data_IF_977758441533
#
_entry.id   IF_977758441533
#
_cell.length_a   1.000
_cell.length_b   1.000
_cell.length_c   1.000
_cell.angle_alpha   90.00
_cell.angle_beta   90.00
_cell.angle_gamma   90.00
#
_symmetry.space_group_name_H-M   'P 1'
#
loop_
_entity.id
_entity.type
_entity.pdbx_description
1 polymer ?
#
# COMPACT_ATOMS: atom_id res chain seq x y z
N UNK A 1 90.33 -28.68 35.95
CA UNK A 1 89.21 -28.76 36.42
C UNK A 1 88.46 -27.70 36.21
N UNK A 2 87.71 -27.22 35.15
CA UNK A 2 87.24 -25.77 34.47
C UNK A 2 85.56 -26.10 34.85
N UNK A 3 85.01 -25.99 36.06
CA UNK A 3 83.54 -25.95 35.86
C UNK A 3 82.78 -25.27 35.24
N UNK A 4 81.59 -26.01 34.14
CA UNK A 4 80.84 -25.16 33.10
C UNK A 4 80.08 -24.09 33.77
N UNK A 5 79.67 -23.19 33.83
CA UNK A 5 79.06 -21.95 34.28
C UNK A 5 77.88 -21.63 33.06
N UNK A 6 77.90 -21.85 31.44
CA UNK A 6 77.03 -21.31 30.94
C UNK A 6 75.65 -22.78 30.44
N UNK A 7 74.72 -22.49 31.71
CA UNK A 7 73.68 -23.12 31.60
C UNK A 7 72.15 -22.39 31.94
N UNK A 8 72.67 -21.37 32.39
CA UNK A 8 71.36 -20.46 33.34
C UNK A 8 70.62 -19.47 32.27
N UNK A 9 71.59 -18.89 31.08
CA UNK A 9 71.14 -18.18 30.55
C UNK A 9 69.81 -18.79 29.44
N UNK A 10 69.90 -19.87 29.33
CA UNK A 10 69.22 -20.41 28.42
C UNK A 10 67.40 -20.82 28.59
N UNK A 11 67.24 -20.73 30.18
CA UNK A 11 65.91 -20.79 30.32
C UNK A 11 65.18 -19.95 30.41
N UNK A 12 65.40 -18.41 30.33
CA UNK A 12 64.81 -16.91 30.57
C UNK A 12 64.47 -17.07 28.74
N UNK A 13 64.87 -16.88 28.03
CA UNK A 13 64.84 -16.93 26.61
C UNK A 13 63.87 -18.18 25.69
N UNK A 14 63.65 -18.93 26.04
CA UNK A 14 62.93 -20.30 26.13
C UNK A 14 61.34 -19.91 26.43
N UNK A 15 61.37 -19.66 28.09
CA UNK A 15 60.06 -18.78 28.47
C UNK A 15 59.53 -17.82 28.11
N UNK A 16 60.60 -16.55 27.65
CA UNK A 16 59.44 -15.37 26.70
C UNK A 16 59.48 -15.70 25.27
N UNK A 17 60.13 -17.01 24.79
CA UNK A 17 59.51 -17.28 23.10
C UNK A 17 58.94 -18.30 23.14
N UNK A 18 57.80 -18.68 24.63
CA UNK A 18 56.89 -19.64 24.73
C UNK A 18 55.50 -18.52 25.13
N UNK A 19 55.44 -17.63 25.38
CA UNK A 19 55.03 -16.73 25.99
C UNK A 19 54.30 -15.65 24.37
N UNK A 20 55.39 -15.42 23.81
CA UNK A 20 55.03 -14.41 22.75
C UNK A 20 54.48 -15.52 21.47
N UNK A 21 54.73 -16.69 21.45
CA UNK A 21 53.81 -18.01 20.61
C UNK A 21 52.28 -18.20 20.89
N UNK A 22 52.36 -17.89 22.49
CA UNK A 22 51.11 -18.13 22.72
C UNK A 22 49.97 -17.26 23.28
N UNK A 23 50.77 -15.82 22.97
CA UNK A 23 50.03 -14.69 22.45
C UNK A 23 49.63 -14.46 21.28
N UNK A 24 50.76 -15.08 20.60
CA UNK A 24 50.06 -15.15 18.75
C UNK A 24 49.00 -16.23 18.47
N UNK A 25 49.58 -17.36 19.13
CA UNK A 25 48.40 -18.41 18.92
C UNK A 25 47.24 -17.71 19.42
N UNK A 26 46.88 -17.19 20.62
CA UNK A 26 45.51 -16.27 21.23
C UNK A 26 45.26 -15.35 20.44
N UNK A 27 45.63 -14.55 19.82
CA UNK A 27 45.73 -13.33 19.15
C UNK A 27 45.13 -14.24 17.59
N UNK A 28 45.68 -14.96 17.00
CA UNK A 28 45.14 -15.92 15.63
C UNK A 28 44.30 -16.04 15.39
N UNK A 29 43.39 -17.19 16.99
CA UNK A 29 42.81 -17.62 17.70
C UNK A 29 41.71 -16.92 17.92
N UNK A 30 41.74 -15.59 18.30
CA UNK A 30 40.78 -14.83 18.53
C UNK A 30 40.15 -13.84 17.13
N UNK A 31 41.20 -13.75 16.38
CA UNK A 31 41.34 -13.00 15.26
C UNK A 31 40.64 -14.13 13.97
N UNK A 32 40.73 -15.36 14.47
CA UNK A 32 40.15 -16.29 13.08
C UNK A 32 38.86 -16.72 14.00
N UNK A 33 38.39 -16.90 15.15
CA UNK A 33 37.06 -16.77 15.76
C UNK A 33 36.57 -15.89 16.26
N UNK A 34 36.59 -14.56 15.03
CA UNK A 34 35.79 -13.24 14.95
C UNK A 34 34.79 -14.24 14.19
N UNK A 35 33.69 -14.54 14.93
CA UNK A 35 32.20 -15.19 14.24
C UNK A 35 31.64 -13.64 13.49
N UNK A 36 32.00 -13.52 12.04
CA UNK A 36 31.46 -12.52 11.54
C UNK A 36 29.75 -13.49 10.92
N UNK A 37 29.76 -14.26 11.23
CA UNK A 37 28.23 -14.36 12.05
C UNK A 37 27.89 -14.11 13.38
N UNK A 38 27.74 -12.71 13.03
CA UNK A 38 26.34 -11.94 14.03
C UNK A 38 25.66 -12.55 13.36
N UNK A 39 25.31 -13.71 14.68
CA UNK A 39 23.81 -14.56 14.92
C UNK A 39 23.41 -13.03 15.31
N UNK A 40 22.57 -12.14 14.12
CA UNK A 40 21.52 -11.26 14.74
C UNK A 40 20.75 -12.53 15.49
N UNK A 41 20.78 -11.95 16.63
CA UNK A 41 19.58 -12.33 17.25
C UNK A 41 18.52 -11.74 16.78
N UNK A 42 17.28 -12.44 16.30
CA UNK A 42 16.08 -12.38 15.93
C UNK A 42 15.70 -10.73 17.15
N UNK A 43 15.97 -9.37 16.82
CA UNK A 43 15.06 -8.59 17.38
C UNK A 43 13.95 -9.35 17.45
N UNK A 44 12.87 -8.93 18.20
CA UNK A 44 12.07 -8.99 18.39
C UNK A 44 11.11 -8.73 17.34
N UNK A 45 9.92 -9.25 16.58
CA UNK A 45 9.54 -8.85 15.27
C UNK A 45 9.01 -7.75 14.94
N UNK A 46 9.20 -6.65 16.15
CA UNK A 46 8.90 -5.14 16.17
C UNK A 46 9.95 -4.52 15.04
N UNK A 47 11.57 -4.90 15.27
CA UNK A 47 12.97 -4.71 15.06
C UNK A 47 12.82 -4.50 13.46
N UNK A 48 12.23 -5.40 12.65
CA UNK A 48 12.39 -5.55 11.29
C UNK A 48 11.33 -5.34 10.55
N UNK A 49 9.60 -4.87 11.51
CA UNK A 49 8.93 -4.42 10.96
C UNK A 49 9.05 -2.71 10.57
N UNK A 50 10.17 -2.16 12.16
CA UNK A 50 10.12 -0.80 12.11
C UNK A 50 11.42 -0.59 11.01
N UNK A 51 12.29 -1.51 11.12
CA UNK A 51 13.27 -1.85 9.93
C UNK A 51 12.52 -0.94 8.48
N UNK A 52 11.42 -1.84 7.96
CA UNK A 52 11.23 -2.14 6.91
C UNK A 52 10.13 -0.94 6.57
N UNK A 53 9.19 -0.36 7.80
CA UNK A 53 8.66 0.72 7.45
C UNK A 53 9.46 1.99 7.54
N UNK A 54 10.59 1.81 8.13
CA UNK A 54 11.56 2.82 7.94
C UNK A 54 12.00 3.46 6.37
N UNK A 55 12.55 2.26 6.34
CA UNK A 55 13.58 1.84 4.98
C UNK A 55 11.68 2.45 3.70
N UNK A 56 11.24 2.15 3.80
CA UNK A 56 9.91 2.05 2.67
C UNK A 56 9.71 3.81 2.96
N UNK A 57 9.56 4.21 4.36
CA UNK A 57 9.06 5.42 4.37
C UNK A 57 10.04 6.31 4.14
N UNK A 58 11.54 6.03 3.83
CA UNK A 58 12.86 6.80 3.83
C UNK A 58 13.98 6.23 3.07
N UNK A 59 13.75 5.52 1.77
CA UNK A 59 14.70 4.75 1.11
C UNK A 59 16.03 5.65 0.85
N UNK A 60 16.09 7.19 1.04
CA UNK A 60 17.23 7.67 1.01
C UNK A 60 18.27 7.07 2.25
N UNK A 61 17.78 7.14 3.28
CA UNK A 61 18.54 6.40 4.60
C UNK A 61 18.88 5.43 5.02
N UNK A 62 18.29 4.70 3.99
CA UNK A 62 18.57 3.60 4.10
C UNK A 62 19.57 2.71 2.48
N UNK A 63 20.09 3.48 1.75
CA UNK A 63 20.84 3.29 1.02
C UNK A 63 21.99 2.60 0.54
N UNK A 64 22.65 2.75 1.93
CA UNK A 64 23.67 1.88 2.36
C UNK A 64 23.41 0.56 2.78
N UNK A 65 22.24 0.06 2.68
CA UNK A 65 21.37 -1.41 3.22
C UNK A 65 20.89 -1.90 2.01
N UNK A 66 21.41 -1.84 0.31
CA UNK A 66 20.91 -2.12 -0.66
C UNK A 66 20.41 -3.49 -0.56
N UNK A 67 20.85 -4.86 0.16
CA UNK A 67 20.58 -5.92 0.74
C UNK A 67 19.02 -5.85 1.35
N UNK A 68 18.48 -4.82 1.72
CA UNK A 68 16.79 -4.69 2.43
C UNK A 68 15.80 -4.16 1.10
N UNK A 69 16.26 -3.83 -0.16
CA UNK A 69 15.34 -3.19 -1.09
C UNK A 69 15.07 -4.67 -2.18
N UNK A 70 16.46 -5.77 -1.95
CA UNK A 70 16.60 -6.27 -2.93
C UNK A 70 16.20 -7.87 -2.30
N UNK A 71 15.93 -8.06 -1.37
CA UNK A 71 15.59 -9.50 -0.33
C UNK A 71 13.98 -8.84 -0.65
N UNK A 72 13.25 -10.30 -0.62
CA UNK A 72 12.05 -11.17 -0.38
C UNK A 72 11.46 -10.96 0.67
N UNK A 73 11.07 -9.75 1.27
CA UNK A 73 11.06 -9.78 2.94
C UNK A 73 9.48 -9.17 2.54
N UNK A 74 8.81 -8.18 2.20
CA UNK A 74 7.53 -8.04 1.86
C UNK A 74 6.86 -8.93 1.97
N UNK A 75 5.26 -9.49 2.50
CA UNK A 75 4.77 -11.01 2.51
C UNK A 75 3.54 -10.13 1.55
N UNK A 76 3.15 -10.68 0.76
CA UNK A 76 2.11 -11.13 -0.18
C UNK A 76 0.86 -11.83 0.29
N UNK A 77 -0.14 -11.74 0.34
CA UNK A 77 -1.56 -12.37 0.28
C UNK A 77 -1.33 -13.36 -0.63
N UNK A 78 -1.08 -14.60 -0.67
CA UNK A 78 -1.73 -15.54 -1.32
C UNK A 78 -0.20 -16.36 -2.86
N UNK A 79 0.74 -15.00 -2.18
CA UNK A 79 2.23 -15.34 -3.42
C UNK A 79 3.14 -15.54 -2.88
N UNK A 80 4.35 -15.73 -2.94
CA UNK A 80 5.73 -15.55 -2.43
C UNK A 80 5.63 -14.08 -2.42
N UNK A 81 6.56 -13.44 -1.25
CA UNK A 81 7.04 -12.32 -1.06
C UNK A 81 7.54 -11.75 -1.52
N UNK A 82 7.71 -10.24 -1.98
CA UNK A 82 8.54 -9.60 -2.32
C UNK A 82 9.21 -8.61 -2.19
N UNK A 83 10.60 -7.98 -3.24
CA UNK A 83 11.06 -7.12 -2.71
C UNK A 83 10.56 -5.65 -2.10
N UNK A 84 11.14 -5.12 -1.25
CA UNK A 84 10.60 -3.43 -1.00
C UNK A 84 10.52 -3.03 -2.24
N UNK A 85 11.32 -2.82 -3.45
CA UNK A 85 11.62 -2.02 -4.08
C UNK A 85 10.51 -2.27 -5.20
N UNK A 86 10.50 -3.84 -5.09
CA UNK A 86 9.22 -4.75 -5.75
C UNK A 86 8.24 -3.49 -5.78
N UNK A 87 7.69 -3.89 -4.28
CA UNK A 87 6.36 -3.08 -3.79
C UNK A 87 6.48 -1.58 -3.91
N UNK A 88 7.18 -0.78 -3.84
CA UNK A 88 7.44 0.38 -4.63
C UNK A 88 7.15 0.56 -5.64
N UNK A 89 8.02 -0.15 -6.70
CA UNK A 89 7.35 -0.07 -8.07
C UNK A 89 5.65 -0.66 -8.45
N UNK A 90 5.12 -1.57 -7.43
CA UNK A 90 4.10 -1.56 -7.36
C UNK A 90 2.84 -0.15 -7.02
N UNK A 91 3.36 0.39 -5.89
CA UNK A 91 2.86 1.73 -5.58
C UNK A 91 2.58 2.60 -6.56
N UNK A 92 3.69 2.44 -7.14
CA UNK A 92 4.04 3.81 -8.09
C UNK A 92 3.22 3.24 -9.53
N UNK A 93 2.71 2.60 -9.73
CA UNK A 93 1.86 1.99 -10.68
C UNK A 93 0.59 1.84 -10.47
N UNK A 94 -0.03 2.98 -9.04
CA UNK A 94 -1.36 2.38 -8.55
C UNK A 94 -1.53 0.61 -8.03
N UNK A 95 -1.03 -0.17 -8.36
CA UNK A 95 -1.44 -1.54 -8.18
C UNK A 95 -0.89 -1.96 -6.78
N UNK A 96 -0.65 -1.67 -5.84
CA UNK A 96 -0.72 -1.56 -4.30
C UNK A 96 -1.36 -1.87 -3.70
N UNK A 97 -1.90 -2.93 -2.87
CA UNK A 97 -3.01 -2.89 -1.66
C UNK A 97 -2.48 -3.46 -0.70
N UNK A 98 -3.36 -3.60 0.51
CA UNK A 98 -3.10 -4.29 1.49
C UNK A 98 -4.83 -4.81 2.02
N UNK A 99 -4.36 -6.28 2.51
CA UNK A 99 -5.52 -7.04 3.26
C UNK A 99 -5.21 -8.35 3.80
N UNK A 100 -6.15 -8.63 4.25
CA UNK A 100 -6.05 -10.02 4.97
C UNK A 100 -6.77 -11.05 3.99
N UNK A 101 -6.44 -12.39 4.89
CA UNK A 101 -6.96 -13.55 3.81
C UNK A 101 -8.59 -13.77 4.28
N UNK A 102 -9.04 -13.20 5.35
CA UNK A 102 -10.80 -12.41 5.87
C UNK A 102 -11.28 -11.47 4.53
N UNK A 103 -10.64 -11.05 4.04
CA UNK A 103 -11.36 -9.94 2.88
C UNK A 103 -11.39 -10.46 1.73
N UNK A 104 -12.69 -10.72 1.30
CA UNK A 104 -12.86 -11.39 -0.05
C UNK A 104 -12.34 -10.57 -0.84
N UNK A 105 -12.58 -9.13 -1.19
CA UNK A 105 -12.07 -8.26 -1.95
C UNK A 105 -10.72 -8.33 -2.15
N UNK A 106 -9.32 -8.50 -0.52
CA UNK A 106 -8.19 -8.38 -1.18
C UNK A 106 -8.07 -9.77 -1.86
N UNK A 107 -8.47 -10.81 -1.23
CA UNK A 107 -8.60 -12.46 -2.07
C UNK A 107 -8.90 -11.98 -3.39
N UNK A 108 -9.91 -11.78 -3.63
CA UNK A 108 -9.71 -11.56 -5.16
C UNK A 108 -9.29 -10.62 -6.08
N UNK A 109 -8.81 -9.45 -5.40
CA UNK A 109 -7.41 -8.41 -6.23
C UNK A 109 -6.05 -9.33 -6.28
N UNK A 110 -5.79 -10.48 -5.45
CA UNK A 110 -4.62 -11.02 -5.37
C UNK A 110 -4.69 -11.91 -6.20
N UNK A 111 -5.83 -12.59 -6.70
CA UNK A 111 -6.53 -14.09 -7.44
C UNK A 111 -6.60 -13.21 -8.97
N UNK A 112 -6.75 -12.05 -8.88
CA UNK A 112 -6.63 -10.97 -10.43
C UNK A 112 -5.23 -10.64 -10.67
N UNK A 113 -4.09 -11.37 -9.95
CA UNK A 113 -2.97 -11.03 -10.13
C UNK A 113 -2.58 -9.13 -9.58
N UNK A 114 -2.99 -8.89 -8.95
CA UNK A 114 -2.85 -7.58 -7.83
C UNK A 114 -1.72 -7.76 -7.27
N UNK A 115 -1.34 -6.82 -6.31
CA UNK A 115 0.01 -6.77 -5.62
C UNK A 115 -0.63 -6.61 -4.36
N UNK A 116 -1.06 -7.59 -3.44
CA UNK A 116 -1.70 -7.12 -2.46
C UNK A 116 -0.35 -7.71 -1.36
N UNK A 117 -0.72 -6.93 -0.03
CA UNK A 117 0.62 -7.15 1.10
C UNK A 117 -0.76 -7.49 2.08
N UNK A 118 0.33 -8.36 2.29
CA UNK A 118 -0.64 -9.41 3.78
C UNK A 118 -0.77 -8.79 4.72
N UNK A 119 -1.76 -8.30 5.36
CA UNK A 119 -1.93 -7.56 6.10
C UNK A 119 -2.23 -8.09 7.51
N UNK A 120 -2.17 -9.52 7.69
CA UNK A 120 -1.92 -10.13 8.80
C UNK A 120 -0.63 -10.57 10.37
N UNK A 121 0.17 -10.49 8.55
CA UNK A 121 1.43 -10.04 9.18
C UNK A 121 2.35 -8.65 9.53
N UNK A 122 3.08 -8.19 10.60
CA UNK A 122 3.22 -7.31 11.36
C UNK A 122 4.05 -6.53 9.89
N UNK A 123 4.96 -7.27 9.61
CA UNK A 123 5.95 -6.46 8.56
C UNK A 123 5.16 -5.87 7.32
N UNK A 124 4.05 -6.74 7.13
CA UNK A 124 2.98 -6.38 5.55
C UNK A 124 2.06 -5.26 6.01
N UNK A 125 1.86 -4.95 7.29
CA UNK A 125 1.10 -4.21 7.50
C UNK A 125 2.45 -2.92 7.72
N UNK A 126 3.36 -3.01 8.42
CA UNK A 126 4.27 -1.85 8.61
C UNK A 126 4.40 -0.84 7.20
N UNK A 127 4.77 -1.71 6.26
CA UNK A 127 5.26 -1.96 4.68
C UNK A 127 4.37 -1.00 4.19
N UNK A 128 3.11 -1.82 4.12
CA UNK A 128 1.61 -1.48 3.56
C UNK A 128 0.95 0.40 3.74
N UNK A 129 1.54 0.13 5.32
CA UNK A 129 1.02 2.01 6.49
C UNK A 129 1.85 2.80 6.05
N UNK A 130 3.36 2.20 5.86
CA UNK A 130 4.44 3.55 5.58
C UNK A 130 4.42 3.55 3.88
N UNK A 131 3.93 2.67 2.79
CA UNK A 131 3.61 2.99 1.08
C UNK A 131 2.83 3.43 1.26
N UNK A 132 1.31 4.00 1.86
CA UNK A 132 0.27 4.45 1.32
C UNK A 132 -0.39 3.16 0.31
N UNK A 133 -0.22 2.10 0.78
CA UNK A 133 -1.44 0.75 0.41
C UNK A 133 -2.89 0.94 0.16
N UNK A 134 -3.81 0.83 -0.37
CA UNK A 134 -4.84 0.77 -0.62
C UNK A 134 -5.09 -0.31 0.21
N UNK A 135 -6.09 0.17 1.25
CA UNK A 135 -6.88 -0.92 2.42
C UNK A 135 -8.22 -1.51 1.95
N UNK A 136 -7.65 -2.81 1.24
CA UNK A 136 -8.84 -3.32 0.60
C UNK A 136 -9.90 -4.59 1.72
N UNK A 137 -9.32 -4.74 3.48
CA UNK A 137 -9.77 -4.84 4.41
C UNK A 137 -11.10 -3.47 4.73
N UNK A 138 -10.31 -2.35 4.68
CA UNK A 138 -11.50 -1.13 4.89
C UNK A 138 -12.53 -0.81 4.14
N UNK A 139 -11.60 -1.10 2.73
CA UNK A 139 -12.99 -0.88 1.22
C UNK A 139 -13.96 -1.66 1.31
N UNK A 140 -13.97 -3.43 1.50
CA UNK A 140 -14.19 -4.51 2.02
C UNK A 140 -15.71 -3.68 3.48
N UNK A 141 -15.04 -3.13 4.42
CA UNK A 141 -15.94 -2.71 5.38
C UNK A 141 -17.03 -1.56 4.19
N UNK A 142 -16.29 -0.74 4.03
CA UNK A 142 -17.07 0.47 3.34
C UNK A 142 -18.21 -0.66 2.09
N UNK A 143 -17.82 -1.32 1.27
CA UNK A 143 -18.97 -1.60 0.33
C UNK A 143 -19.91 -2.35 1.02
N UNK A 144 -19.62 -3.41 2.30
CA UNK A 144 -20.66 -4.16 3.02
C UNK A 144 -21.70 -2.94 3.63
N UNK A 145 -21.26 -2.54 4.02
CA UNK A 145 -22.37 -1.58 5.15
C UNK A 145 -22.93 -0.38 3.77
N UNK A 146 -22.24 -0.21 2.83
CA UNK A 146 -23.12 0.64 1.81
C UNK A 146 -24.20 0.28 0.98
N UNK A 147 -25.11 0.96 0.84
CA UNK A 147 -26.35 0.78 -0.25
C UNK A 147 -26.68 1.79 -1.50
N UNK A 148 -27.29 1.00 -2.70
CA UNK A 148 -27.28 1.70 -3.42
C UNK A 148 -28.40 2.88 -3.85
N UNK A 149 -28.35 4.22 -4.09
CA UNK A 149 -29.73 5.08 -3.96
C UNK A 149 -30.35 5.03 -5.68
N UNK A 150 -31.50 5.90 -5.64
CA UNK A 150 -31.76 5.84 -7.01
C UNK A 150 -30.90 6.79 -7.81
N UNK A 151 -30.39 8.18 -6.93
CA UNK A 151 -29.66 9.00 -8.06
C UNK A 151 -28.20 8.38 -7.83
N UNK A 152 -27.85 7.25 -7.21
CA UNK A 152 -26.35 6.64 -8.26
C UNK A 152 -26.36 6.29 -9.29
N UNK A 153 -28.13 5.47 -9.34
CA UNK A 153 -28.11 4.39 -10.32
C UNK A 153 -28.21 5.11 -11.78
N UNK A 154 -28.79 6.38 -11.62
CA UNK A 154 -28.86 7.02 -12.60
C UNK A 154 -27.84 8.11 -13.22
N UNK A 155 -27.10 7.91 -12.41
CA UNK A 155 -25.53 8.33 -13.00
C UNK A 155 -24.49 7.06 -13.08
N UNK A 156 -24.87 6.08 -12.81
CA UNK A 156 -24.11 5.03 -12.97
C UNK A 156 -24.64 4.53 -14.80
N UNK A 157 -25.59 4.75 -14.73
CA UNK A 157 -26.46 4.45 -16.54
C UNK A 157 -25.56 5.47 -17.34
N UNK A 158 -25.91 6.68 -16.95
CA UNK A 158 -25.45 7.66 -17.64
C UNK A 158 -23.72 7.52 -18.26
N UNK A 159 -23.12 7.13 -16.88
CA UNK A 159 -21.62 7.11 -17.01
C UNK A 159 -21.54 5.51 -17.92
N UNK A 160 -22.28 5.04 -17.87
CA UNK A 160 -22.08 3.05 -18.75
C UNK A 160 -22.12 3.87 -20.07
N UNK A 161 -23.45 4.29 -20.64
CA UNK A 161 -23.77 4.64 -21.95
C UNK A 161 -22.58 5.54 -22.24
N UNK A 162 -21.77 5.80 -21.86
CA UNK A 162 -20.48 6.64 -22.59
C UNK A 162 -19.52 5.51 -22.65
N UNK A 163 -19.40 4.67 -22.12
CA UNK A 163 -18.21 3.66 -21.79
C UNK A 163 -17.52 3.85 -20.82
N UNK A 164 -17.56 4.54 -19.74
CA UNK A 164 -16.77 4.93 -19.18
C UNK A 164 -17.73 4.61 -17.31
N UNK A 165 -17.90 2.94 -17.24
CA UNK A 165 -18.55 1.85 -16.41
C UNK A 165 -18.46 2.06 -15.09
N UNK A 166 -18.77 3.09 -14.11
CA UNK A 166 -18.73 3.33 -12.81
C UNK A 166 -19.62 2.87 -11.90
N UNK A 167 -19.27 2.18 -10.22
CA UNK A 167 -20.53 1.74 -9.39
C UNK A 167 -20.34 2.86 -8.54
N UNK A 168 -21.55 3.36 -8.19
CA UNK A 168 -21.66 4.65 -7.13
C UNK A 168 -22.16 4.10 -6.19
N UNK A 169 -21.52 3.87 -4.90
CA UNK A 169 -22.62 3.64 -3.58
C UNK A 169 -22.33 5.06 -2.78
N UNK A 170 -23.91 4.66 -1.29
CA UNK A 170 -23.55 5.49 -0.45
C UNK A 170 -23.11 4.61 1.32
N UNK A 171 -22.25 5.30 1.58
CA UNK A 171 -22.10 4.58 2.85
C UNK A 171 -21.52 5.91 3.92
N UNK A 172 -21.79 5.93 5.13
CA UNK A 172 -21.70 6.76 6.32
C UNK A 172 -19.87 6.74 6.76
N UNK A 173 -19.29 7.18 7.82
CA UNK A 173 -18.08 7.68 7.83
C UNK A 173 -16.93 6.92 6.93
N UNK A 174 -17.12 7.40 5.40
CA UNK A 174 -16.00 7.03 4.12
C UNK A 174 -14.86 7.15 4.39
N UNK A 175 -14.82 9.16 5.94
CA UNK A 175 -13.60 9.39 5.92
C UNK A 175 -13.16 10.87 5.17
N UNK A 176 -13.97 11.25 4.11
CA UNK A 176 -13.40 11.60 2.80
C UNK A 176 -14.81 11.98 2.14
N UNK A 177 -15.08 13.10 1.42
CA UNK A 177 -16.68 13.54 0.89
C UNK A 177 -16.85 12.09 -0.19
N UNK A 178 -16.20 11.40 -0.89
CA UNK A 178 -16.08 11.07 -2.04
C UNK A 178 -14.64 9.85 -1.65
N UNK A 179 -14.86 8.47 -2.02
CA UNK A 179 -13.72 7.45 -1.89
C UNK A 179 -13.78 7.11 -3.46
N UNK A 180 -12.81 6.65 -4.46
CA UNK A 180 -12.67 6.09 -5.63
C UNK A 180 -11.31 4.91 -5.14
N UNK A 181 -11.75 3.22 -5.75
CA UNK A 181 -11.03 2.68 -5.65
C UNK A 181 -11.15 2.16 -6.64
N UNK A 182 -9.99 2.37 -7.45
CA UNK A 182 -9.67 2.26 -9.45
C UNK A 182 -9.50 0.16 -9.28
N UNK A 183 -10.53 -0.37 -9.37
CA UNK A 183 -10.16 -1.85 -9.29
C UNK A 183 -9.37 -2.10 -10.42
N UNK A 184 -9.35 -1.60 -11.31
CA UNK A 184 -8.33 -2.03 -12.91
C UNK A 184 -7.13 -1.84 -12.54
N UNK A 185 -6.66 -1.15 -11.69
CA UNK A 185 -5.06 -1.22 -10.60
C UNK A 185 -4.88 -2.87 -10.71
N UNK A 186 -5.91 -3.29 -9.69
CA UNK A 186 -6.02 -4.81 -8.74
C UNK A 186 -6.20 -5.95 -10.02
N UNK A 187 -6.70 -5.80 -10.95
CA UNK A 187 -6.76 -6.76 -12.30
C UNK A 187 -8.59 -7.30 -12.00
N UNK A 188 -9.19 -6.30 -11.27
CA UNK A 188 -10.63 -6.81 -10.72
C UNK A 188 -11.81 -6.09 -12.31
N UNK A 189 -11.24 -6.27 -13.58
CA UNK A 189 -11.68 -5.75 -14.58
C UNK A 189 -12.33 -4.66 -14.87
N UNK A 190 -13.09 -4.43 -16.06
CA UNK A 190 -13.34 -3.10 -16.47
C UNK A 190 -14.69 -2.17 -15.78
N UNK A 191 -15.49 -2.61 -15.04
CA UNK A 191 -16.49 -2.22 -14.07
C UNK A 191 -15.64 -2.20 -12.82
N UNK A 192 -14.86 -2.49 -12.18
CA UNK A 192 -14.72 -2.14 -10.94
C UNK A 192 -13.92 -0.95 -10.61
N UNK A 193 -13.98 0.00 -11.24
CA UNK A 193 -13.88 1.57 -10.56
C UNK A 193 -15.48 1.50 -9.18
N UNK A 194 -14.98 1.29 -8.17
CA UNK A 194 -15.96 1.89 -7.19
C UNK A 194 -16.00 3.08 -6.44
N UNK A 195 -16.74 3.89 -6.69
CA UNK A 195 -17.52 5.17 -5.91
C UNK A 195 -18.06 5.35 -4.34
N UNK A 196 -17.90 5.31 -3.87
CA UNK A 196 -18.48 5.60 -2.46
C UNK A 196 -18.37 6.96 -2.13
N UNK A 197 -19.39 7.99 -2.03
CA UNK A 197 -19.79 8.80 -1.14
C UNK A 197 -20.80 8.91 -0.03
N UNK A 198 -19.98 10.03 0.77
CA UNK A 198 -20.31 9.99 2.79
C UNK A 198 -21.45 10.16 2.68
N UNK A 199 -22.39 9.83 3.09
CA UNK A 199 -23.73 10.46 3.64
C UNK A 199 -23.59 11.43 4.20
N UNK A 200 -22.49 11.65 5.22
CA UNK A 200 -22.56 12.85 6.12
C UNK A 200 -21.87 14.16 5.35
N UNK A 201 -21.19 13.70 4.01
CA UNK A 201 -20.63 14.75 3.51
C UNK A 201 -21.61 15.82 2.63
N UNK A 202 -20.92 17.15 2.94
CA UNK A 202 -21.98 18.07 2.47
C UNK A 202 -22.40 18.04 0.96
N UNK A 203 -21.48 17.43 -0.06
CA UNK A 203 -22.01 17.33 -1.45
C UNK A 203 -23.20 16.35 -1.45
N UNK A 204 -23.27 15.06 -0.73
CA UNK A 204 -24.16 14.74 -0.03
C UNK A 204 -26.05 14.92 0.09
N UNK A 205 -25.46 15.70 0.96
CA UNK A 205 -26.67 16.81 2.03
C UNK A 205 -26.73 17.75 0.58
N UNK A 206 -26.04 17.99 -0.34
CA UNK A 206 -26.49 19.13 -1.16
C UNK A 206 -27.32 18.60 -2.39
N UNK A 207 -26.51 17.55 -2.70
CA UNK A 207 -27.48 16.53 -3.89
C UNK A 207 -28.62 16.00 -3.87
N UNK A 208 -28.97 15.63 -2.06
CA UNK A 208 -30.23 15.07 -1.73
C UNK A 208 -31.08 16.56 -1.59
N UNK A 209 -30.47 17.37 -1.52
CA UNK A 209 -31.42 18.62 -1.29
C UNK A 209 -32.32 18.77 -2.84
N UNK A 210 -31.37 18.88 -3.68
CA UNK A 210 -31.54 18.99 -5.34
C UNK A 210 -32.26 18.13 -5.61
N UNK A 211 -31.95 16.81 -5.59
CA UNK A 211 -32.73 15.41 -5.92
C UNK A 211 -34.17 15.71 -5.80
N UNK A 212 -34.74 15.88 -4.94
CA UNK A 212 -36.12 16.57 -4.45
C UNK A 212 -36.91 17.00 -5.38
N UNK A 213 -36.10 18.13 -5.59
CA UNK A 213 -37.11 19.44 -6.89
C UNK A 213 -36.39 19.61 -8.40
N UNK A 214 -35.23 19.07 -8.52
CA UNK A 214 -34.04 19.47 -9.51
C UNK A 214 -33.67 18.15 -9.46
N UNK A 215 -33.94 16.78 -9.86
CA UNK A 215 -33.80 15.45 -9.88
C UNK A 215 -32.07 15.29 -11.07
N UNK A 216 -32.59 15.74 -12.19
CA UNK A 216 -31.79 15.83 -13.26
C UNK A 216 -30.45 17.00 -13.07
N UNK A 217 -30.71 18.01 -12.24
CA UNK A 217 -29.79 18.64 -12.29
C UNK A 217 -28.46 18.10 -10.90
N UNK A 218 -29.50 17.72 -9.77
CA UNK A 218 -28.32 16.39 -8.59
C UNK A 218 -27.81 15.32 -9.42
N UNK A 219 -28.50 14.87 -10.18
CA UNK A 219 -27.74 13.74 -11.03
C UNK A 219 -26.23 14.72 -11.71
N UNK A 220 -26.55 15.50 -12.64
CA UNK A 220 -25.56 15.89 -13.22
C UNK A 220 -24.38 16.21 -11.89
N UNK A 221 -24.82 16.76 -11.18
CA UNK A 221 -23.61 17.80 -10.39
C UNK A 221 -23.14 16.35 -9.77
N UNK A 222 -23.61 15.52 -9.09
CA UNK A 222 -23.18 14.46 -8.90
C UNK A 222 -21.75 13.38 -9.82
N UNK A 223 -22.21 13.48 -10.87
CA UNK A 223 -21.85 13.17 -11.87
C UNK A 223 -20.81 13.65 -12.30
N UNK A 224 -20.51 15.23 -12.22
CA UNK A 224 -19.65 16.14 -12.16
C UNK A 224 -18.53 15.83 -11.39
N UNK A 225 -18.57 15.74 -10.15
CA UNK A 225 -17.99 15.36 -9.28
C UNK A 225 -17.53 14.01 -9.13
N UNK A 226 -17.93 13.05 -9.39
CA UNK A 226 -17.87 11.81 -9.68
C UNK A 226 -16.46 11.99 -10.91
N UNK A 227 -16.80 12.55 -11.92
CA UNK A 227 -15.71 12.51 -13.16
C UNK A 227 -14.33 13.49 -12.96
N UNK A 228 -14.71 14.03 -12.17
CA UNK A 228 -14.08 14.86 -11.86
C UNK A 228 -12.31 14.07 -10.46
N UNK A 229 -13.13 13.12 -9.80
CA UNK A 229 -12.38 12.34 -9.11
C UNK A 229 -11.63 11.24 -9.39
N UNK A 230 -13.08 10.85 -10.47
CA UNK A 230 -12.01 9.39 -11.20
C UNK A 230 -11.07 9.95 -12.42
N UNK A 231 -10.69 10.70 -12.38
CA UNK A 231 -9.59 11.42 -12.90
C UNK A 231 -9.61 11.47 -14.66
N UNK A 232 -11.05 11.45 -15.32
CA UNK A 232 -11.98 11.58 -16.79
C UNK A 232 -10.87 12.98 -17.24
N UNK A 233 -9.57 12.90 -18.66
CA UNK A 233 -9.81 13.88 -18.78
C UNK A 233 -10.54 14.78 -19.49
N UNK A 234 -10.16 16.41 -19.23
CA UNK A 234 -10.51 17.28 -19.62
C UNK A 234 -11.93 17.18 -20.96
N UNK A 235 -11.23 16.88 -21.89
CA UNK A 235 -11.94 16.52 -23.36
C UNK A 235 -12.61 15.22 -23.16
N UNK A 236 -12.76 14.59 -22.45
CA UNK A 236 -13.58 13.39 -22.42
C UNK A 236 -14.69 13.96 -21.35
N UNK A 237 -14.91 15.07 -20.54
CA UNK A 237 -15.71 15.18 -20.10
C UNK A 237 -17.19 15.73 -20.34
N UNK A 238 -16.97 16.69 -21.39
CA UNK A 238 -18.45 17.36 -21.92
C UNK A 238 -19.26 15.90 -22.62
N UNK A 239 -18.35 14.67 -23.21
CA UNK A 239 -19.28 13.72 -23.79
C UNK A 239 -19.77 12.56 -22.46
N UNK A 240 -18.94 12.68 -21.67
CA UNK A 240 -19.47 12.08 -19.79
C UNK A 240 -20.92 12.89 -19.31
N UNK A 241 -20.76 13.90 -19.54
CA UNK A 241 -21.94 15.07 -18.73
C UNK A 241 -22.93 15.18 -19.53
N UNK A 242 -22.68 15.63 -21.16
CA UNK A 242 -23.43 15.82 -22.08
C UNK A 242 -25.35 15.28 -21.70
N UNK A 243 -25.38 14.52 -21.45
CA UNK A 243 -27.19 13.95 -21.47
C UNK A 243 -27.42 14.33 -20.01
N UNK A 244 -26.43 14.26 -19.13
CA UNK A 244 -26.96 14.89 -17.61
C UNK A 244 -27.49 16.34 -17.71
N UNK A 245 -26.28 17.22 -18.45
CA UNK A 245 -26.47 18.34 -18.50
C UNK A 245 -27.71 18.87 -19.72
N UNK A 246 -28.27 18.26 -20.52
CA UNK A 246 -29.49 18.48 -21.46
C UNK A 246 -30.41 18.14 -20.77
N UNK A 247 -30.87 17.16 -19.89
CA UNK A 247 -31.81 16.76 -19.04
C UNK A 247 -31.68 18.06 -18.17
N UNK A 248 -31.09 18.49 -17.00
CA UNK A 248 -30.96 19.76 -16.89
C UNK A 248 -31.24 20.70 -17.50
N UNK A 249 -31.19 21.33 -17.96
CA UNK A 249 -31.36 22.77 -19.05
C UNK A 249 -32.36 22.37 -19.39
N UNK A 250 -33.81 21.39 -19.97
CA UNK A 250 -34.72 20.56 -19.76
C UNK A 250 -35.61 20.74 -18.66
N UNK A 251 -35.05 20.18 -17.50
CA UNK A 251 -35.76 20.68 -16.43
C UNK A 251 -35.91 22.05 -15.49
N UNK A 252 -34.90 22.64 -16.01
CA UNK A 252 -34.52 23.97 -15.86
C UNK A 252 -35.54 25.17 -16.69
N UNK A 253 -36.18 24.30 -17.49
CA UNK A 253 -36.81 24.94 -19.00
C UNK A 253 -38.49 24.80 -18.98
N UNK A 254 -38.87 23.45 -18.35
CA UNK A 254 -39.91 23.43 -18.33
C UNK A 254 -40.63 23.84 -17.00
N UNK A 255 -40.21 24.47 -16.10
CA UNK A 255 -40.94 25.42 -14.86
C UNK A 255 -42.09 26.82 -15.24
N UNK A 256 -41.93 26.58 -16.79
CA UNK A 256 -42.67 28.11 -16.75
C UNK A 256 -43.83 27.64 -17.66
N UNK A 257 -44.44 26.99 -17.46
CA UNK A 257 -45.73 26.98 -17.72
C UNK A 257 -46.90 26.78 -16.94
#
# INVERSE_FOLDING_TARGET
MVGSVASVADSHWMLIAGVALLIVVAAVVVLFRRPWRRSLHPGDGSDLSDLLRGAAARPEAFERIRPLFNRRVVPLLERPPVSLAQARDGLCRGRLGSGSSKSRLAVEAAAAGGMVIDGNRREGRAVAEALGAVDLDRWQEILERSRIEPLTERVEEALDAVGEPCRLRVASKVGQHIAVLDGRAFGLGRTSCRVVVDEESELWRVVCGLDRKRPARAALLLADSVVHLIGVPPQSRPRCLGALAEAALEESGGGAS
#
